data_IF_050578025329
#
_entry.id   IF_050578025329
#
_cell.length_a   1.000
_cell.length_b   1.000
_cell.length_c   1.000
_cell.angle_alpha   90.00
_cell.angle_beta   90.00
_cell.angle_gamma   90.00
#
_symmetry.space_group_name_H-M   'P 1'
#
loop_
_entity.id
_entity.type
_entity.pdbx_description
1 polymer ?
#
# COMPACT_ATOMS: atom_id res chain seq x y z
N UNK A 1 -16.71 1.78 -8.55
CA UNK A 1 -15.50 1.31 -8.35
C UNK A 1 -15.36 0.05 -7.20
N UNK A 2 -14.55 -0.83 -7.63
CA UNK A 2 -14.23 -1.74 -6.78
C UNK A 2 -12.65 -2.27 -6.69
N UNK A 3 -12.48 -2.55 -5.67
CA UNK A 3 -10.92 -3.03 -5.04
C UNK A 3 -10.42 -4.71 -5.93
N UNK A 4 -9.59 -4.55 -6.50
CA UNK A 4 -9.45 -6.38 -6.90
C UNK A 4 -7.99 -6.43 -6.25
N UNK A 5 -7.65 -7.10 -5.60
CA UNK A 5 -7.17 -8.14 -4.65
C UNK A 5 -6.17 -9.05 -5.26
N UNK A 6 -5.10 -9.07 -5.45
CA UNK A 6 -4.42 -10.27 -6.16
C UNK A 6 -4.56 -11.73 -5.34
N UNK A 7 -4.42 -11.69 -3.99
CA UNK A 7 -4.77 -12.85 -3.35
C UNK A 7 -6.13 -13.31 -3.85
N UNK A 8 -7.27 -12.67 -3.75
CA UNK A 8 -8.66 -13.15 -4.24
C UNK A 8 -8.57 -13.02 -5.95
N UNK A 9 -7.78 -13.10 -6.69
CA UNK A 9 -7.39 -13.23 -8.23
C UNK A 9 -6.29 -13.40 -8.49
N UNK A 10 -5.97 -14.15 -8.00
CA UNK A 10 -4.15 -14.44 -8.76
C UNK A 10 -4.51 -14.55 -9.72
N UNK A 11 -5.39 -14.90 -11.43
CA UNK A 11 -5.31 -14.68 -12.73
C UNK A 11 -4.59 -13.20 -12.76
N UNK A 12 -4.65 -12.31 -11.94
CA UNK A 12 -4.70 -11.09 -12.30
C UNK A 12 -3.10 -10.41 -11.62
N UNK A 13 -2.68 -11.09 -11.50
CA UNK A 13 -1.13 -10.90 -11.10
C UNK A 13 -0.15 -10.20 -11.97
N UNK A 14 -0.39 -10.52 -13.05
CA UNK A 14 0.59 -10.26 -13.92
C UNK A 14 0.04 -8.72 -14.63
N UNK A 15 -1.00 -8.11 -14.58
CA UNK A 15 -1.64 -7.13 -14.74
C UNK A 15 -1.30 -6.30 -13.44
N UNK A 16 -1.64 -6.43 -11.99
CA UNK A 16 -0.85 -5.57 -11.27
C UNK A 16 0.42 -5.36 -11.13
N UNK A 17 1.78 -6.42 -10.83
CA UNK A 17 2.52 -6.14 -11.00
C UNK A 17 2.82 -5.34 -12.04
N UNK A 18 2.31 -5.38 -13.57
CA UNK A 18 2.88 -4.26 -14.44
C UNK A 18 2.31 -2.58 -13.38
N UNK A 19 1.38 -2.93 -13.42
CA UNK A 19 1.12 -1.50 -12.56
C UNK A 19 1.66 -0.81 -11.51
N UNK A 20 2.06 -1.56 -10.67
CA UNK A 20 3.01 -1.00 -9.90
C UNK A 20 4.45 -1.03 -10.63
N UNK A 21 5.25 -1.78 -11.49
CA UNK A 21 6.35 -1.10 -11.96
C UNK A 21 6.30 -0.05 -12.55
N UNK A 22 4.86 0.16 -13.50
CA UNK A 22 5.06 1.45 -13.72
C UNK A 22 5.09 2.74 -13.36
N UNK A 23 4.74 2.52 -12.11
CA UNK A 23 4.64 3.92 -11.23
C UNK A 23 5.48 3.96 -10.30
N UNK A 24 6.13 2.98 -9.80
CA UNK A 24 7.04 2.74 -8.78
C UNK A 24 8.72 2.12 -8.86
N UNK A 25 8.82 1.63 -10.21
CA UNK A 25 10.12 1.09 -9.99
C UNK A 25 11.01 1.34 -10.99
N UNK A 26 12.01 1.63 -11.47
CA UNK A 26 13.37 1.97 -11.63
C UNK A 26 13.56 1.02 -12.75
N UNK A 27 14.40 0.79 -13.07
CA UNK A 27 15.18 -0.21 -14.31
C UNK A 27 15.83 -1.11 -12.58
N UNK A 28 16.59 -0.82 -11.84
CA UNK A 28 16.90 -1.57 -11.00
C UNK A 28 16.25 -2.02 -10.01
N UNK A 29 14.54 -2.14 -9.52
CA UNK A 29 14.08 -2.40 -8.80
C UNK A 29 12.60 -3.06 -9.55
N UNK A 30 12.25 -3.44 -10.72
CA UNK A 30 11.63 -4.07 -11.59
C UNK A 30 11.36 -5.75 -10.53
N UNK A 31 12.77 -5.98 -10.22
CA UNK A 31 12.33 -7.54 -9.88
C UNK A 31 11.68 -7.39 -8.57
N UNK A 32 12.05 -6.49 -7.47
CA UNK A 32 11.37 -6.19 -6.23
C UNK A 32 10.09 -6.18 -6.43
N UNK A 33 9.35 -5.60 -7.35
CA UNK A 33 8.08 -5.94 -7.45
C UNK A 33 7.16 -6.96 -8.24
N UNK A 34 8.31 -7.60 -8.92
CA UNK A 34 8.32 -8.76 -9.41
C UNK A 34 7.90 -9.65 -8.29
N UNK A 35 8.95 -10.13 -7.64
CA UNK A 35 9.01 -10.66 -6.15
C UNK A 35 7.93 -10.60 -5.25
N UNK A 36 7.72 -9.27 -5.11
CA UNK A 36 6.96 -9.27 -3.46
C UNK A 36 5.75 -8.88 -3.56
N UNK A 37 5.27 -8.84 -5.21
CA UNK A 37 3.62 -8.67 -5.44
C UNK A 37 3.50 -10.33 -5.37
N UNK A 38 4.16 -11.14 -6.33
CA UNK A 38 3.94 -12.59 -6.46
C UNK A 38 4.31 -13.46 -5.70
N UNK A 39 5.15 -13.00 -4.98
CA UNK A 39 5.14 -14.28 -3.45
C UNK A 39 3.96 -14.33 -2.81
N UNK A 40 3.57 -13.55 -2.74
CA UNK A 40 1.93 -12.81 -1.69
C UNK A 40 0.74 -14.13 -2.36
N UNK A 41 0.94 -14.67 -3.54
CA UNK A 41 0.10 -15.77 -3.29
C UNK A 41 0.33 -17.28 -2.83
N UNK A 42 1.64 -17.47 -2.33
CA UNK A 42 2.25 -18.90 -1.72
C UNK A 42 2.70 -18.49 -0.44
N UNK A 43 1.87 -17.65 0.27
CA UNK A 43 2.29 -17.34 1.73
C UNK A 43 1.03 -17.65 2.21
N UNK A 44 0.97 -18.30 3.66
CA UNK A 44 0.24 -18.69 4.76
C UNK A 44 0.36 -16.50 5.74
N UNK A 45 1.30 -15.80 5.31
CA UNK A 45 0.67 -14.78 6.09
C UNK A 45 -0.06 -14.45 5.68
N UNK A 46 -0.69 -12.96 6.49
CA UNK A 46 -1.88 -12.34 6.08
C UNK A 46 -0.87 -11.35 5.27
N UNK A 47 -0.13 -11.04 5.41
CA UNK A 47 1.05 -10.13 4.53
C UNK A 47 2.02 -11.27 3.59
N UNK A 48 2.15 -9.99 2.27
CA UNK A 48 1.73 -8.86 1.77
C UNK A 48 0.39 -9.11 1.15
N UNK A 49 -0.02 -7.60 1.23
CA UNK A 49 -1.15 -7.71 -0.11
C UNK A 49 -1.18 -6.54 -0.87
N UNK A 50 -1.67 -6.85 -1.72
CA UNK A 50 -1.46 -5.83 -3.15
C UNK A 50 -2.91 -5.63 -3.86
N UNK A 51 -3.22 -4.48 -4.40
CA UNK A 51 -4.53 -3.68 -4.46
C UNK A 51 -4.49 -3.10 -5.60
N UNK A 52 -5.46 -3.45 -6.70
CA UNK A 52 -6.11 -2.34 -7.86
C UNK A 52 -7.35 -1.73 -7.26
N UNK A 53 -7.45 -0.15 -7.67
CA UNK A 53 -8.80 0.35 -7.52
C UNK A 53 -9.22 0.41 -8.79
N UNK A 54 -10.13 -0.75 -9.36
CA UNK A 54 -10.62 -0.61 -10.90
C UNK A 54 -11.56 0.46 -11.15
N UNK A 55 -11.74 0.72 -12.19
CA UNK A 55 -13.43 1.62 -12.88
C UNK A 55 -13.74 0.59 -13.76
N UNK A 56 -14.53 0.16 -14.13
CA UNK A 56 -14.89 -1.70 -15.11
C UNK A 56 -13.49 -2.04 -14.88
N UNK A 57 -12.87 -1.99 -16.37
CA UNK A 57 -11.59 -2.36 -16.49
C UNK A 57 -10.19 -1.49 -16.79
N UNK A 58 -10.55 -0.55 -16.09
CA UNK A 58 -9.26 0.98 -16.47
C UNK A 58 -9.17 0.67 -14.66
N UNK A 59 -8.14 0.86 -14.32
CA UNK A 59 -6.99 0.93 -13.09
C UNK A 59 -7.44 2.86 -13.00
N UNK A 60 -7.92 2.65 -11.98
CA UNK A 60 -8.22 4.19 -10.96
C UNK A 60 -6.43 3.91 -10.11
N UNK A 61 -6.26 3.32 -9.26
CA UNK A 61 -5.04 3.63 -8.55
C UNK A 61 -4.87 2.22 -7.98
N UNK A 62 -4.20 2.13 -6.84
CA UNK A 62 -3.24 1.04 -6.52
C UNK A 62 -3.17 1.64 -4.94
N UNK A 63 -2.75 0.45 -4.05
CA UNK A 63 -1.99 0.14 -3.24
C UNK A 63 -1.50 -1.42 -2.46
N UNK A 64 -0.55 -1.03 -1.35
CA UNK A 64 -0.24 -1.89 -0.95
C UNK A 64 -0.09 -2.46 0.86
N UNK A 65 -0.26 -3.33 1.58
CA UNK A 65 -0.14 -3.40 2.61
C UNK A 65 1.08 -4.23 3.18
N UNK A 66 2.28 -4.44 3.74
CA UNK A 66 3.14 -4.76 3.96
C UNK A 66 4.08 -5.04 5.13
N UNK A 67 4.79 -5.25 5.51
CA UNK A 67 5.52 -5.58 6.70
C UNK A 67 6.34 -4.75 6.81
N UNK A 68 7.34 -3.87 6.60
CA UNK A 68 8.09 -2.92 6.54
C UNK A 68 8.04 -2.14 5.03
N UNK A 69 8.25 -1.10 5.32
CA UNK A 69 8.00 -0.10 4.21
C UNK A 69 9.78 0.65 4.16
N UNK A 70 10.86 -0.15 4.04
CA UNK A 70 12.16 0.30 4.04
C UNK A 70 12.52 1.51 4.93
N UNK A 71 12.01 0.97 6.17
CA UNK A 71 11.96 1.89 6.95
C UNK A 71 12.47 1.45 8.75
N UNK A 72 13.15 2.34 9.09
CA UNK A 72 13.59 2.13 10.21
C UNK A 72 13.44 1.68 11.46
N UNK A 73 11.91 1.86 11.69
CA UNK A 73 10.87 1.41 12.65
C UNK A 73 10.60 0.10 12.23
N UNK A 74 11.48 -0.77 12.73
CA UNK A 74 11.11 -2.22 12.59
C UNK A 74 10.30 -2.89 13.19
N UNK A 75 10.20 -2.13 14.36
CA UNK A 75 8.83 -2.57 15.87
C UNK A 75 7.69 -2.23 15.65
N UNK A 76 7.83 -1.55 14.15
CA UNK A 76 6.20 -1.19 13.71
C UNK A 76 5.45 -1.32 12.42
N UNK A 77 4.12 -2.43 12.53
CA UNK A 77 3.81 -3.17 11.31
C UNK A 77 2.41 -3.46 11.78
N UNK A 78 1.31 -3.28 10.51
CA UNK A 78 1.63 -3.25 9.46
C UNK A 78 1.91 -1.73 8.61
N UNK A 79 2.17 -1.70 7.42
CA UNK A 79 2.43 -0.08 6.56
C UNK A 79 1.37 -0.44 5.35
N UNK A 80 0.66 0.38 5.07
CA UNK A 80 0.00 0.97 3.90
C UNK A 80 1.45 1.41 3.17
N UNK A 81 1.32 1.10 1.64
CA UNK A 81 2.45 1.60 0.48
C UNK A 81 2.20 1.90 -0.30
N UNK A 82 2.76 2.44 -1.21
CA UNK A 82 2.55 2.66 -2.36
C UNK A 82 0.82 2.78 -3.18
N UNK A 83 0.32 4.39 -2.71
CA UNK A 83 -1.11 4.67 -2.49
C UNK A 83 -1.03 5.69 -3.61
N UNK A 84 -1.18 5.45 -4.91
CA UNK A 84 -1.53 6.13 -5.99
C UNK A 84 -2.85 6.20 -6.24
N UNK A 85 -3.40 7.42 -6.78
CA UNK A 85 -4.60 7.30 -7.65
C UNK A 85 -4.41 8.16 -9.07
N UNK A 86 -4.80 7.99 -10.27
CA UNK A 86 -4.65 8.66 -11.46
C UNK A 86 -5.14 9.73 -11.22
N UNK A 87 -4.73 10.59 -11.67
CA UNK A 87 -5.32 12.02 -11.82
C UNK A 87 -6.51 12.17 -12.00
N UNK A 88 -6.80 11.85 -13.25
CA UNK A 88 -8.92 11.61 -13.05
C UNK A 88 -9.47 11.02 -12.28
N UNK A 89 -8.97 10.51 -11.85
CA UNK A 89 -10.04 9.65 -10.37
C UNK A 89 -9.82 10.66 -9.15
N UNK A 90 -8.81 11.96 -8.80
CA UNK A 90 -8.95 12.19 -7.67
C UNK A 90 -9.75 13.58 -7.50
N UNK A 91 -9.63 13.82 -6.19
CA UNK A 91 -10.68 14.58 -5.42
C UNK A 91 -12.17 14.25 -5.85
N UNK A 92 -12.35 12.76 -5.45
CA UNK A 92 -13.77 11.83 -5.45
C UNK A 92 -13.53 11.18 -4.00
N UNK A 93 -12.79 10.92 -3.17
CA UNK A 93 -12.97 9.86 -2.42
C UNK A 93 -12.07 8.93 -2.63
N UNK A 94 -11.48 8.39 -3.51
CA UNK A 94 -11.24 6.93 -4.07
C UNK A 94 -9.87 6.44 -3.29
N UNK A 95 -8.88 7.46 -2.98
CA UNK A 95 -7.99 6.80 -1.98
C UNK A 95 -8.76 6.42 -0.54
N UNK A 96 -9.37 7.16 -0.03
CA UNK A 96 -10.61 6.69 1.02
C UNK A 96 -10.75 4.76 1.10
N UNK A 97 -11.31 4.35 -0.08
CA UNK A 97 -11.29 3.52 -0.83
C UNK A 97 -10.34 2.18 -0.62
N UNK A 98 -9.32 2.45 -1.25
CA UNK A 98 -7.89 1.87 -1.00
C UNK A 98 -7.53 1.67 0.82
N UNK A 99 -7.66 2.95 1.40
CA UNK A 99 -6.90 3.01 2.79
C UNK A 99 -8.07 2.24 3.52
N UNK A 100 -9.54 2.02 3.22
CA UNK A 100 -10.18 1.32 4.12
C UNK A 100 -9.81 -0.73 3.74
N UNK A 101 -9.83 -0.30 2.30
CA UNK A 101 -9.76 -1.92 2.25
C UNK A 101 -8.24 -2.56 2.89
N UNK A 102 -7.25 -1.61 3.22
CA UNK A 102 -6.32 -2.05 4.02
C UNK A 102 -6.20 -1.75 5.83
N UNK A 103 -7.20 -0.94 5.84
CA UNK A 103 -7.33 -0.93 6.85
C UNK A 103 -8.59 -2.55 7.51
N UNK A 104 -9.26 -2.90 6.48
CA UNK A 104 -10.23 -3.93 6.80
C UNK A 104 -9.51 -5.18 6.85
N UNK A 105 -8.34 -5.46 5.74
CA UNK A 105 -7.22 -6.30 5.80
C UNK A 105 -6.50 -6.68 6.77
N UNK A 106 -5.80 -5.30 7.54
CA UNK A 106 -4.58 -5.44 8.69
C UNK A 106 -5.80 -5.83 10.07
N UNK A 107 -7.02 -5.23 10.36
CA UNK A 107 -7.93 -5.78 10.87
C UNK A 107 -8.11 -7.42 11.22
N UNK A 108 -8.37 -7.93 9.68
CA UNK A 108 -8.33 -9.19 9.59
C UNK A 108 -7.24 -10.55 10.01
N UNK A 109 -6.31 -10.02 9.59
CA UNK A 109 -4.86 -10.23 9.22
C UNK A 109 -4.66 -10.30 11.38
N UNK A 110 -5.26 -9.63 11.97
CA UNK A 110 -5.11 -9.73 13.99
C UNK A 110 -4.14 -8.30 13.93
N UNK A 111 -3.72 -7.46 12.78
CA UNK A 111 -3.10 -6.23 13.27
C UNK A 111 -4.15 -5.04 14.15
N UNK A 112 -3.71 -4.59 15.09
CA UNK A 112 -4.70 -3.57 15.90
C UNK A 112 -4.29 -1.74 15.02
N UNK A 113 -2.87 -1.83 14.22
CA UNK A 113 -3.08 -0.45 14.16
C UNK A 113 -2.19 -0.72 12.90
N UNK A 114 -2.47 0.42 12.04
CA UNK A 114 -1.71 0.40 10.33
C UNK A 114 -1.03 1.94 10.89
N UNK A 115 0.35 1.73 9.59
CA UNK A 115 1.43 2.65 9.57
C UNK A 115 1.91 2.81 7.94
N UNK A 116 1.78 3.92 7.95
CA UNK A 116 2.32 4.67 6.46
C UNK A 116 3.55 5.84 6.67
N UNK A 117 4.61 5.71 5.93
CA UNK A 117 5.54 7.22 5.74
C UNK A 117 4.74 7.69 4.56
N UNK A 118 5.34 9.18 4.93
CA UNK A 118 4.91 10.15 3.54
C UNK A 118 5.66 11.45 4.51
N UNK A 119 5.50 12.74 3.23
CA UNK A 119 5.96 14.08 3.36
C UNK A 119 4.69 14.87 3.24
N UNK A 120 3.70 14.17 2.96
CA UNK A 120 2.57 14.85 2.74
C UNK A 120 1.67 15.36 4.35
N UNK A 121 1.35 16.49 4.13
CA UNK A 121 0.69 17.12 5.78
C UNK A 121 -0.79 17.53 5.41
N UNK A 122 -1.59 17.18 6.03
CA UNK A 122 -2.80 16.61 6.05
C UNK A 122 -3.81 16.15 5.54
N UNK A 123 -3.00 15.32 4.44
CA UNK A 123 -3.65 14.67 3.39
C UNK A 123 -4.22 12.68 5.00
N UNK A 124 -3.53 12.50 5.40
CA UNK A 124 -4.14 11.20 5.98
C UNK A 124 -4.69 11.51 7.49
N UNK A 125 -4.16 12.65 7.88
CA UNK A 125 -5.40 12.70 8.78
C UNK A 125 -6.90 13.12 8.96
N UNK A 126 -7.08 13.08 6.99
CA UNK A 126 -8.78 13.08 6.86
C UNK A 126 -8.90 11.62 7.26
N UNK A 127 -8.00 10.73 7.44
CA UNK A 127 -8.18 9.41 7.17
C UNK A 127 -8.08 8.77 8.85
N UNK A 128 -8.44 9.25 9.89
CA UNK A 128 -7.73 8.98 11.41
C UNK A 128 -6.48 8.90 11.27
N UNK A 129 -5.40 8.97 10.99
CA UNK A 129 -4.04 9.29 10.90
C UNK A 129 -3.35 10.27 11.75
N UNK A 130 -2.55 10.01 12.37
CA UNK A 130 -1.60 10.91 13.13
C UNK A 130 -0.32 10.50 13.23
N UNK A 131 0.52 12.14 12.62
CA UNK A 131 1.70 11.82 13.31
C UNK A 131 2.54 11.38 14.29
N UNK A 132 3.10 10.40 14.30
CA UNK A 132 4.22 9.78 15.65
C UNK A 132 5.30 10.27 15.98
N UNK A 133 5.79 10.73 14.32
CA UNK A 133 7.53 10.75 14.75
C UNK A 133 8.05 10.81 13.33
N UNK A 134 9.54 10.50 13.02
CA UNK A 134 10.00 9.90 11.73
C UNK A 134 11.08 9.27 12.02
N UNK A 135 10.95 8.14 10.69
CA UNK A 135 11.77 7.18 10.49
C UNK A 135 12.64 7.56 9.34
N UNK A 136 13.55 6.18 9.08
CA UNK A 136 14.87 6.73 8.55
C UNK A 136 14.99 5.60 7.31
N UNK A 137 14.94 6.00 5.94
CA UNK A 137 14.98 5.40 4.77
C UNK A 137 16.73 4.42 4.42
N UNK A 138 17.05 3.02 4.02
CA UNK A 138 17.95 2.79 3.84
C UNK A 138 19.07 3.38 2.70
N UNK A 139 18.99 4.27 2.10
CA UNK A 139 19.01 5.57 0.96
C UNK A 139 19.13 6.41 1.67
N UNK A 140 19.25 6.98 2.44
CA UNK A 140 19.62 8.24 3.73
C UNK A 140 18.66 9.14 3.50
N UNK A 141 17.92 9.31 3.21
CA UNK A 141 16.32 9.99 3.23
C UNK A 141 15.51 9.20 4.51
N UNK A 142 14.96 10.43 5.06
CA UNK A 142 13.64 10.24 5.98
C UNK A 142 12.51 10.54 5.37
N UNK A 143 11.49 10.39 6.36
CA UNK A 143 9.21 10.26 6.35
C UNK A 143 9.11 10.51 7.64
N UNK A 144 7.74 11.27 7.49
CA UNK A 144 6.73 11.27 8.86
C UNK A 144 6.09 9.66 8.80
N UNK A 145 6.22 9.31 10.28
CA UNK A 145 5.86 8.20 10.34
C UNK A 145 3.95 8.34 10.76
N UNK A 146 2.62 8.31 10.17
CA UNK A 146 1.37 7.97 10.56
C UNK A 146 1.25 6.95 11.02
N UNK A 147 0.31 6.83 11.97
CA UNK A 147 -0.32 5.46 12.85
C UNK A 147 -1.95 5.81 12.92
N UNK A 148 -2.84 5.05 12.37
CA UNK A 148 -4.47 4.82 12.96
C UNK A 148 -4.68 3.77 13.86
N UNK A 149 -4.88 3.58 15.15
CA UNK A 149 -5.49 2.40 15.25
C UNK A 149 -7.24 2.21 14.20
N UNK A 150 -6.82 0.51 14.55
CA UNK A 150 -7.56 -0.31 13.83
C UNK A 150 -8.50 -1.32 14.16
#
# INVERSE_FOLDING_TARGET
>A
MHILSVREHPEKVRQVITYFQQHWASEDSLMVYEDCIGSCLDTDSPLPQWYLLMDGEKVAGCAGLIINDFISRMDLYPWLCALYVQPEYRGKGNAGLLIEKCKEDARQGGFRKLYLCTDHVGFYERYGFACIGTGHHPWGESSKIYMTDI
#
